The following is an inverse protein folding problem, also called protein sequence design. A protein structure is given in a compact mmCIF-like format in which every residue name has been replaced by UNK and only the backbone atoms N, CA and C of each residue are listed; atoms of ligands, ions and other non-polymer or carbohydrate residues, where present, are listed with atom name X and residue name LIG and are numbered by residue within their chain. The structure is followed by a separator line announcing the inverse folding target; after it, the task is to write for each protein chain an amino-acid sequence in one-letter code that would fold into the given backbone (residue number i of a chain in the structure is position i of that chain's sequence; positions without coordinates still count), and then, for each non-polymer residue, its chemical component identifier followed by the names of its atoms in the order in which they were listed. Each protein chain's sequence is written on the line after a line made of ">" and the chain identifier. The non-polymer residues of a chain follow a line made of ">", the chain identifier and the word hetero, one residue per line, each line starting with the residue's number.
data_IF_538323688192
#
_entry.id   IF_538323688192
#
_cell.length_a   1.000
_cell.length_b   1.000
_cell.length_c   1.000
_cell.angle_alpha   90.00
_cell.angle_beta   90.00
_cell.angle_gamma   90.00
#
_symmetry.space_group_name_H-M   'P 1'
#
loop_
_entity.id
_entity.type
_entity.pdbx_description
1 polymer ?
#
# COMPACT_ATOMS: atom_id res chain seq x y z
N UNK A 1 -0.05 -13.01 7.95
CA UNK A 1 -1.66 -13.44 7.48
C UNK A 1 -1.19 -13.68 5.93
N UNK A 2 -1.77 -15.30 5.70
CA UNK A 2 -1.97 -15.58 4.26
C UNK A 2 -3.60 -15.28 3.58
N UNK A 3 -3.93 -14.47 2.69
CA UNK A 3 -4.85 -13.92 1.92
C UNK A 3 -5.21 -14.32 1.30
N UNK A 4 -4.62 -15.00 -0.01
CA UNK A 4 -4.43 -15.42 -1.04
C UNK A 4 -4.31 -17.11 -0.66
N UNK A 5 -5.51 -17.93 -0.85
CA UNK A 5 -5.55 -19.77 -0.98
C UNK A 5 -5.32 -20.58 -2.50
N UNK A 6 -5.22 -21.46 -1.95
CA UNK A 6 -5.01 -22.17 -3.82
C UNK A 6 -6.48 -22.31 -3.88
N UNK A 7 -7.45 -22.66 -3.31
CA UNK A 7 -8.64 -22.09 -3.73
C UNK A 7 -9.54 -20.77 -4.47
N UNK A 8 -8.30 -19.92 -4.14
CA UNK A 8 -8.87 -18.80 -5.21
C UNK A 8 -8.22 -18.88 -6.62
N UNK A 9 -7.64 -19.69 -7.01
CA UNK A 9 -7.22 -19.61 -8.56
C UNK A 9 -9.08 -20.38 -8.97
N UNK A 10 -9.54 -20.56 -8.49
CA UNK A 10 -11.25 -20.98 -9.39
C UNK A 10 -12.07 -19.68 -9.37
N UNK A 11 -11.69 -18.71 -8.66
CA UNK A 11 -12.45 -17.75 -8.43
C UNK A 11 -12.51 -17.02 -9.85
N UNK A 12 -13.31 -16.24 -10.37
CA UNK A 12 -13.21 -15.05 -11.13
C UNK A 12 -12.01 -14.27 -10.71
N UNK A 13 -11.94 -13.70 -10.35
CA UNK A 13 -11.12 -12.63 -9.33
C UNK A 13 -10.41 -12.93 -8.17
N UNK A 14 -9.34 -13.37 -8.18
CA UNK A 14 -8.27 -13.85 -6.98
C UNK A 14 -8.06 -12.34 -5.89
N UNK A 15 -7.51 -13.06 -4.87
CA UNK A 15 -7.39 -11.63 -4.35
C UNK A 15 -5.65 -11.05 -4.73
N UNK A 16 -5.49 -9.77 -5.00
CA UNK A 16 -4.51 -9.04 -5.38
C UNK A 16 -3.02 -9.03 -4.36
N UNK A 17 -3.59 -9.31 -3.22
CA UNK A 17 -2.54 -9.28 -2.00
C UNK A 17 -2.74 -10.56 -1.57
N UNK A 18 -2.01 -11.25 -1.80
CA UNK A 18 -1.38 -12.68 -1.42
C UNK A 18 -1.15 -12.71 0.15
N UNK A 19 0.15 -12.01 0.74
CA UNK A 19 0.42 -12.20 2.10
C UNK A 19 0.48 -11.13 2.57
N UNK A 20 0.39 -10.97 3.73
CA UNK A 20 0.19 -9.55 4.70
C UNK A 20 0.89 -10.21 6.01
N UNK A 21 2.12 -9.40 6.07
CA UNK A 21 3.03 -9.97 7.50
C UNK A 21 3.53 -8.73 8.42
N UNK A 22 3.65 -9.43 9.33
CA UNK A 22 3.86 -8.09 10.53
C UNK A 22 4.75 -8.64 11.26
N UNK A 23 5.64 -7.39 11.91
CA UNK A 23 6.91 -7.82 12.61
C UNK A 23 6.82 -6.46 13.20
N UNK A 24 6.76 -6.91 14.82
CA UNK A 24 7.36 -5.57 15.94
C UNK A 24 8.76 -5.24 16.04
N UNK A 25 9.37 -5.13 15.95
CA UNK A 25 10.90 -4.33 16.05
C UNK A 25 11.39 -3.14 16.70
N UNK A 26 11.84 -2.73 17.75
CA UNK A 26 11.86 -1.61 18.11
C UNK A 26 10.78 -0.86 18.75
N UNK A 27 9.78 -1.24 19.48
CA UNK A 27 8.72 -1.03 19.43
C UNK A 27 7.67 0.03 18.49
N UNK A 28 7.59 -0.50 16.80
CA UNK A 28 6.95 -0.28 16.03
C UNK A 28 6.42 -1.38 15.58
N UNK A 29 5.14 -1.54 14.74
CA UNK A 29 4.53 -2.46 13.80
C UNK A 29 5.18 -2.22 12.49
N UNK A 30 5.43 -2.93 12.01
CA UNK A 30 5.72 -2.99 10.70
C UNK A 30 4.94 -4.12 9.48
N UNK A 31 4.76 -3.67 8.34
CA UNK A 31 4.21 -4.69 8.02
C UNK A 31 5.17 -4.65 6.19
N UNK A 32 4.65 -6.22 6.41
CA UNK A 32 5.54 -6.83 4.49
C UNK A 32 4.29 -7.57 3.94
N UNK A 33 4.20 -6.60 2.96
CA UNK A 33 3.19 -7.41 1.77
C UNK A 33 3.78 -7.46 0.52
N UNK A 34 3.21 -8.42 0.26
CA UNK A 34 3.38 -9.16 -0.99
C UNK A 34 1.98 -8.98 -2.18
N UNK A 35 1.53 -8.73 -3.22
CA UNK A 35 0.80 -8.08 -4.14
C UNK A 35 1.22 -9.46 -5.39
N UNK A 36 0.64 -9.92 -5.95
CA UNK A 36 0.50 -10.91 -7.27
C UNK A 36 0.63 -10.17 -8.60
N UNK A 37 0.01 -9.24 -8.60
CA UNK A 37 -0.50 -8.05 -9.81
C UNK A 37 -1.21 -6.97 -8.72
N UNK A 38 -0.52 -6.12 -9.32
CA UNK A 38 -0.49 -4.31 -8.82
C UNK A 38 -1.00 -3.35 -10.18
N UNK A 39 -2.04 -2.77 -10.27
CA UNK A 39 -2.42 -1.85 -10.98
C UNK A 39 -1.77 -0.27 -10.32
N UNK A 40 -0.17 -0.04 -11.30
CA UNK A 40 0.59 1.12 -10.76
C UNK A 40 -0.34 2.44 -10.07
N UNK A 41 -1.31 2.59 -11.12
CA UNK A 41 -1.86 3.91 -10.69
C UNK A 41 -3.66 3.87 -10.60
N UNK A 42 -4.16 2.88 -11.23
CA UNK A 42 -6.21 2.39 -10.81
C UNK A 42 -5.49 1.75 -9.09
N UNK A 43 -4.69 0.74 -8.94
CA UNK A 43 -5.03 0.28 -7.81
C UNK A 43 -4.19 0.85 -6.14
N UNK A 44 -2.87 0.63 -6.85
CA UNK A 44 -1.63 0.99 -5.79
C UNK A 44 -1.89 2.19 -4.80
N UNK A 45 -2.47 3.65 -5.29
CA UNK A 45 -2.44 4.66 -4.52
C UNK A 45 -3.01 4.18 -3.12
N UNK A 46 -4.41 3.46 -4.06
CA UNK A 46 -5.84 3.18 -2.70
C UNK A 46 -5.16 2.20 -1.53
N UNK A 47 -4.43 1.39 -2.14
CA UNK A 47 -3.89 -0.06 -1.42
C UNK A 47 -2.94 0.44 -0.42
N UNK A 48 -2.30 1.52 -0.67
CA UNK A 48 -0.86 1.61 0.50
C UNK A 48 -2.17 2.71 1.34
N UNK A 49 -2.42 3.68 0.98
CA UNK A 49 -3.57 4.44 1.70
C UNK A 49 -4.35 3.08 2.79
N UNK A 50 -4.90 2.57 2.23
CA UNK A 50 -5.61 1.49 3.01
C UNK A 50 -4.83 0.53 4.15
N UNK A 51 -4.04 0.01 3.09
CA UNK A 51 -2.25 -0.45 4.43
C UNK A 51 -2.04 0.26 5.43
N UNK A 52 -1.96 1.57 5.16
CA UNK A 52 -1.44 2.74 6.14
C UNK A 52 -2.17 2.92 7.31
N UNK A 53 -3.56 3.05 6.80
CA UNK A 53 -4.98 3.20 8.04
C UNK A 53 -5.08 2.05 8.70
N UNK A 54 -4.75 0.49 8.30
CA UNK A 54 -5.44 -0.53 8.74
C UNK A 54 -3.83 -0.84 10.00
N UNK A 55 -2.77 -0.74 9.74
CA UNK A 55 -1.72 -0.50 10.29
C UNK A 55 -1.38 0.76 11.65
N UNK A 56 -1.72 1.61 11.63
CA UNK A 56 -2.06 2.89 11.85
C UNK A 56 -3.07 2.25 13.40
N UNK A 57 -4.39 1.98 13.00
CA UNK A 57 -5.06 1.41 13.72
C UNK A 57 -4.87 0.05 14.76
N UNK A 58 -4.36 -0.91 14.00
CA UNK A 58 -3.56 -2.23 14.64
C UNK A 58 -2.40 -1.92 15.45
N UNK A 59 -1.43 -0.96 15.46
CA UNK A 59 -0.56 -0.09 16.04
C UNK A 59 -1.15 0.49 17.22
N UNK A 60 -1.87 1.17 17.44
CA UNK A 60 -2.74 2.08 18.51
C UNK A 60 -3.52 0.85 19.47
N UNK A 61 -3.77 -0.57 18.93
CA UNK A 61 -4.67 -1.20 19.71
C UNK A 61 -3.90 -2.26 20.72
N UNK A 62 -2.20 -2.61 20.18
CA UNK A 62 -1.54 -2.93 20.59
C UNK A 62 -0.61 -2.08 21.54
N UNK A 63 -0.88 -0.90 21.57
CA UNK A 63 0.16 -0.02 22.36
C UNK A 63 1.95 0.45 21.83
N UNK A 64 2.06 0.39 20.37
CA UNK A 64 3.27 0.70 19.46
C UNK A 64 3.08 1.46 18.77
N UNK A 65 4.16 2.26 18.03
CA UNK A 65 3.87 3.07 17.04
C UNK A 65 3.87 2.20 15.07
N UNK A 66 3.73 2.93 14.56
CA UNK A 66 3.34 2.57 12.92
C UNK A 66 4.74 2.75 12.86
N UNK A 67 5.28 1.68 11.85
CA UNK A 67 6.23 1.47 11.61
C UNK A 67 6.53 1.35 9.67
N UNK A 68 7.56 0.65 9.16
CA UNK A 68 7.63 0.77 7.90
C UNK A 68 6.63 -0.24 7.33
N UNK A 69 6.11 -0.08 5.93
CA UNK A 69 5.89 -0.90 4.96
C UNK A 69 6.36 -1.09 4.03
N UNK A 70 7.15 -2.58 3.83
CA UNK A 70 7.87 -2.91 2.81
C UNK A 70 6.97 -3.80 1.46
N UNK A 71 6.96 -3.65 0.49
CA UNK A 71 5.99 -3.98 -0.45
C UNK A 71 6.69 -4.56 -1.28
N UNK A 72 6.47 -5.62 -1.35
CA UNK A 72 6.75 -6.71 -2.84
C UNK A 72 5.92 -6.48 -3.64
N UNK A 73 6.01 -6.84 -5.27
CA UNK A 73 4.89 -7.17 -6.28
C UNK A 73 5.50 -7.65 -7.39
N UNK A 74 4.94 -8.92 -7.74
CA UNK A 74 5.36 -9.94 -8.55
C UNK A 74 4.85 -9.30 -9.67
N UNK A 75 3.85 -8.66 -10.04
CA UNK A 75 3.59 -8.03 -11.41
C UNK A 75 3.32 -6.74 -11.24
N UNK A 76 3.36 -5.46 -11.15
CA UNK A 76 3.10 -4.21 -11.12
C UNK A 76 3.18 -3.97 -12.95
N UNK A 77 1.83 -3.55 -12.70
CA UNK A 77 1.89 -3.00 -13.94
C UNK A 77 1.06 -1.62 -14.85
N UNK A 78 1.28 -0.65 -15.65
CA UNK A 78 1.03 0.64 -15.93
C UNK A 78 -0.61 -0.42 -17.42
N UNK A 79 -1.80 0.33 -16.89
CA UNK A 79 -2.06 -0.03 -18.49
C UNK A 79 -2.34 1.78 -19.18
N UNK A 80 -2.29 0.94 -20.55
CA UNK A 80 -2.49 1.45 -21.86
C UNK A 80 -3.18 3.09 -21.64
N UNK A 81 -4.12 2.89 -21.16
CA UNK A 81 -5.80 3.53 -20.56
C UNK A 81 -4.89 4.36 -19.74
N UNK A 82 -3.97 4.52 -19.29
CA UNK A 82 -3.56 5.15 -17.86
C UNK A 82 -2.18 5.92 -18.41
N UNK A 83 -1.78 5.48 -19.29
CA UNK A 83 -0.22 6.45 -19.59
C UNK A 83 -0.33 7.96 -19.63
N UNK A 84 -1.89 8.62 -20.47
CA UNK A 84 -1.67 10.31 -20.15
C UNK A 84 -2.14 10.66 -18.43
N UNK A 85 -2.21 9.82 -17.71
CA UNK A 85 -2.69 10.24 -16.18
C UNK A 85 -1.31 9.78 -15.20
N UNK A 86 -0.50 8.87 -16.10
CA UNK A 86 0.53 8.67 -15.42
C UNK A 86 1.39 9.91 -15.67
N UNK A 87 1.72 10.18 -16.94
CA UNK A 87 2.83 11.43 -17.45
C UNK A 87 2.44 12.29 -16.83
N UNK A 88 1.05 12.74 -16.74
CA UNK A 88 0.88 13.94 -15.96
C UNK A 88 1.07 13.95 -14.09
N UNK A 89 1.38 12.93 -13.55
CA UNK A 89 1.94 12.39 -11.92
C UNK A 89 2.86 12.86 -11.94
N UNK A 90 3.44 11.95 -12.94
CA UNK A 90 5.26 12.25 -13.07
C UNK A 90 5.95 13.48 -13.75
N UNK A 91 5.24 14.41 -14.69
CA UNK A 91 5.86 15.27 -15.12
C UNK A 91 5.11 16.47 -14.91
N UNK A 92 4.18 17.06 -14.98
CA UNK A 92 2.86 17.86 -14.56
C UNK A 92 3.79 18.35 -13.76
N UNK A 93 3.90 19.59 -13.78
CA UNK A 93 3.98 20.70 -12.29
C UNK A 93 2.86 20.70 -11.30
N UNK A 94 2.84 20.18 -10.15
CA UNK A 94 2.03 19.81 -9.58
C UNK A 94 2.42 21.04 -8.40
N UNK A 95 2.09 22.10 -7.61
CA UNK A 95 2.27 23.06 -6.52
C UNK A 95 1.35 22.03 -5.32
N UNK A 96 2.21 20.84 -5.72
CA UNK A 96 2.05 20.02 -3.93
C UNK A 96 2.98 20.81 -3.63
N UNK A 97 2.80 20.49 -1.88
CA UNK A 97 4.06 21.00 -1.12
C UNK A 97 4.51 19.72 -0.77
N UNK A 98 5.98 19.91 -0.75
CA UNK A 98 7.18 18.72 -0.32
C UNK A 98 6.54 17.38 0.42
N UNK A 99 6.02 17.85 1.23
CA UNK A 99 5.20 17.07 2.52
C UNK A 99 3.66 17.17 3.01
N UNK A 100 2.76 16.21 2.25
CA UNK A 100 0.85 16.58 2.68
C UNK A 100 0.95 16.87 4.28
N UNK A 101 1.92 15.89 5.07
CA UNK A 101 1.74 15.26 6.36
C UNK A 101 2.42 16.11 7.40
N UNK A 102 2.98 17.43 6.82
CA UNK A 102 3.87 18.18 7.92
C UNK A 102 2.52 19.27 8.32
N UNK A 103 1.76 19.38 8.21
CA UNK A 103 0.57 20.39 8.47
C UNK A 103 -0.46 19.47 10.43
N UNK A 104 0.06 18.30 10.71
CA UNK A 104 0.03 18.06 11.66
C UNK A 104 0.62 18.16 12.77
N UNK A 105 0.76 19.11 13.41
CA UNK A 105 1.19 19.61 14.78
C UNK A 105 1.76 20.94 15.28
N UNK A 106 0.91 22.12 15.07
CA UNK A 106 1.57 22.59 16.74
C UNK A 106 0.20 23.49 16.60
N UNK A 107 -0.47 22.92 17.79
CA UNK A 107 -1.62 24.24 18.56
C UNK A 107 -1.88 22.66 19.53
#
# INVERSE_FOLDING_TARGET
>A
MVIRRPEDLNTLDPPCLTVLDTEILNNKLHFLVYFRSWDAYGGFPANIAGLQLLKEYMAGEIGVEPGKTICFSKNIHLYERQFKLAEQLVYGKTDRPDAWWKETGED
#
